data_IF_658908703971
#
_entry.id   IF_658908703971
#
_cell.length_a   1.000
_cell.length_b   1.000
_cell.length_c   1.000
_cell.angle_alpha   90.00
_cell.angle_beta   90.00
_cell.angle_gamma   90.00
#
_symmetry.space_group_name_H-M   'P 1'
#
loop_
_entity.id
_entity.type
_entity.pdbx_description
1 polymer ?
#
# COMPACT_ATOMS: atom_id res chain seq x y z
N UNK A 1 -48.31 -62.24 -38.25
CA UNK A 1 -48.90 -60.90 -37.90
C UNK A 1 -48.75 -60.77 -36.41
N UNK A 2 -47.31 -60.56 -36.00
CA UNK A 2 -47.21 -60.28 -34.54
C UNK A 2 -45.55 -59.35 -34.31
N UNK A 3 -45.77 -57.62 -34.78
CA UNK A 3 -44.87 -57.25 -34.76
C UNK A 3 -44.86 -55.86 -35.21
N UNK A 4 -46.19 -54.94 -35.04
CA UNK A 4 -46.17 -53.88 -34.97
C UNK A 4 -46.69 -52.83 -34.23
N UNK A 5 -47.54 -53.49 -33.08
CA UNK A 5 -48.44 -52.70 -32.22
C UNK A 5 -47.38 -52.38 -30.60
N UNK A 6 -46.07 -52.64 -30.57
CA UNK A 6 -45.25 -52.34 -29.59
C UNK A 6 -44.67 -50.84 -29.74
N UNK A 7 -44.04 -50.46 -31.06
CA UNK A 7 -43.13 -49.41 -31.22
C UNK A 7 -44.11 -48.18 -31.19
N UNK A 8 -45.79 -48.20 -31.79
CA UNK A 8 -46.48 -46.67 -31.53
C UNK A 8 -46.39 -46.09 -30.14
N UNK A 9 -46.72 -47.38 -28.54
CA UNK A 9 -46.61 -47.37 -27.52
C UNK A 9 -45.91 -46.12 -26.75
N UNK A 10 -44.67 -46.72 -27.63
CA UNK A 10 -42.82 -46.42 -27.03
C UNK A 10 -42.80 -45.06 -27.07
N UNK A 11 -43.00 -44.48 -28.70
CA UNK A 11 -43.10 -43.47 -29.16
C UNK A 11 -43.93 -42.25 -28.66
N UNK A 12 -44.97 -42.53 -28.31
CA UNK A 12 -46.57 -41.59 -27.56
C UNK A 12 -45.59 -41.45 -26.08
N UNK A 13 -45.01 -42.25 -25.41
CA UNK A 13 -44.86 -42.19 -24.18
C UNK A 13 -43.77 -41.08 -23.86
N UNK A 14 -42.83 -41.12 -25.01
CA UNK A 14 -41.62 -40.17 -24.90
C UNK A 14 -41.52 -39.08 -25.77
N UNK A 15 -42.66 -38.80 -26.66
CA UNK A 15 -43.14 -37.51 -27.07
C UNK A 15 -43.84 -36.87 -25.92
N UNK A 16 -44.90 -37.49 -24.99
CA UNK A 16 -45.76 -36.99 -23.68
C UNK A 16 -44.26 -36.45 -22.84
N UNK A 17 -43.45 -37.42 -22.38
CA UNK A 17 -42.01 -37.18 -21.67
C UNK A 17 -41.82 -35.96 -21.96
N UNK A 18 -41.70 -35.55 -23.59
CA UNK A 18 -40.14 -34.72 -23.94
C UNK A 18 -41.42 -33.23 -24.04
N UNK A 19 -42.88 -33.28 -24.45
CA UNK A 19 -43.48 -31.98 -23.93
C UNK A 19 -43.69 -32.02 -22.94
N UNK A 20 -43.94 -32.54 -21.77
CA UNK A 20 -44.15 -32.25 -20.30
C UNK A 20 -42.46 -31.49 -19.64
N UNK A 21 -41.64 -32.06 -19.98
CA UNK A 21 -40.53 -30.94 -19.65
C UNK A 21 -40.21 -30.13 -20.49
N UNK A 22 -40.56 -29.99 -21.63
CA UNK A 22 -40.68 -28.52 -22.10
C UNK A 22 -41.67 -27.67 -21.71
N UNK A 23 -42.68 -28.32 -21.31
CA UNK A 23 -44.11 -27.14 -20.73
C UNK A 23 -43.12 -26.87 -19.19
N UNK A 24 -43.09 -27.96 -18.57
CA UNK A 24 -42.32 -27.10 -17.01
C UNK A 24 -41.12 -26.35 -17.41
N UNK A 25 -39.99 -26.11 -18.21
CA UNK A 25 -39.12 -25.79 -19.02
C UNK A 25 -39.73 -24.13 -19.36
N UNK A 26 -41.04 -24.46 -20.06
CA UNK A 26 -41.48 -22.65 -20.18
C UNK A 26 -42.51 -22.25 -18.87
N UNK A 27 -42.64 -22.58 -18.07
CA UNK A 27 -43.76 -22.50 -16.98
C UNK A 27 -42.88 -21.81 -15.73
N UNK A 28 -41.61 -22.22 -15.86
CA UNK A 28 -40.32 -21.21 -15.40
C UNK A 28 -40.40 -19.66 -15.61
N UNK A 29 -40.82 -18.84 -14.77
CA UNK A 29 -41.04 -17.48 -14.37
C UNK A 29 -39.77 -17.16 -15.45
N UNK A 30 -39.62 -16.55 -15.94
CA UNK A 30 -38.42 -15.90 -16.93
C UNK A 30 -37.73 -14.29 -15.31
N UNK A 31 -38.44 -14.95 -14.52
CA UNK A 31 -37.85 -13.81 -13.11
C UNK A 31 -37.32 -14.76 -12.29
N UNK A 32 -37.20 -15.91 -11.80
CA UNK A 32 -36.02 -16.50 -10.99
C UNK A 32 -34.87 -16.81 -12.14
N UNK A 33 -34.11 -15.61 -12.51
CA UNK A 33 -32.74 -15.37 -12.03
C UNK A 33 -32.65 -15.17 -10.32
N UNK A 34 -32.93 -16.44 -9.64
CA UNK A 34 -31.70 -16.71 -8.45
C UNK A 34 -30.36 -16.09 -9.04
N UNK A 35 -30.07 -15.07 -9.18
CA UNK A 35 -29.34 -14.70 -8.98
C UNK A 35 -28.61 -14.78 -7.66
N UNK A 36 -27.65 -15.90 -8.06
CA UNK A 36 -26.77 -16.45 -7.23
C UNK A 36 -25.74 -14.74 -7.19
N UNK A 37 -26.09 -14.00 -6.05
CA UNK A 37 -25.65 -12.48 -6.08
C UNK A 37 -24.22 -13.08 -5.45
N UNK A 38 -23.04 -12.96 -6.26
CA UNK A 38 -22.10 -13.46 -5.73
C UNK A 38 -21.49 -12.30 -4.54
N UNK A 39 -21.71 -12.58 -3.20
CA UNK A 39 -21.19 -11.03 -2.52
C UNK A 39 -19.69 -10.49 -2.67
N UNK A 40 -20.33 -9.28 -3.45
CA UNK A 40 -19.04 -8.58 -4.15
C UNK A 40 -18.77 -7.22 -3.06
N UNK A 41 -17.98 -7.37 -2.30
CA UNK A 41 -17.38 -5.99 -1.91
C UNK A 41 -16.40 -5.30 -3.03
N UNK A 42 -16.90 -4.00 -2.73
CA UNK A 42 -16.55 -2.53 -3.76
C UNK A 42 -15.72 -1.46 -3.20
N UNK A 43 -14.86 -1.32 -4.29
CA UNK A 43 -13.74 -0.16 -4.57
C UNK A 43 -14.76 0.99 -5.64
N UNK A 44 -14.51 2.21 -4.27
CA UNK A 44 -15.05 3.59 -5.17
C UNK A 44 -13.97 4.47 -4.87
N UNK A 45 -13.65 4.19 -6.58
CA UNK A 45 -12.28 5.06 -6.77
C UNK A 45 -12.29 6.49 -7.41
N UNK A 46 -11.47 7.58 -6.95
CA UNK A 46 -11.80 8.71 -7.33
C UNK A 46 -10.22 9.21 -7.69
N UNK A 47 -9.96 9.47 -8.67
CA UNK A 47 -8.30 9.25 -8.70
C UNK A 47 -7.72 10.89 -8.59
N UNK A 48 -6.18 11.02 -8.31
CA UNK A 48 -5.88 12.52 -8.29
C UNK A 48 -6.32 13.35 -9.52
N UNK A 49 -5.43 14.95 -9.64
CA UNK A 49 -5.26 15.58 -10.34
C UNK A 49 -4.97 15.05 -11.51
N UNK A 50 -5.43 15.68 -12.89
CA UNK A 50 -5.36 15.61 -14.04
C UNK A 50 -5.37 13.73 -14.44
N UNK A 51 -6.85 13.22 -13.85
CA UNK A 51 -6.88 12.02 -14.27
C UNK A 51 -8.59 11.85 -13.98
N UNK A 52 -9.29 12.47 -14.00
CA UNK A 52 -10.70 12.68 -14.15
C UNK A 52 -11.71 11.95 -14.39
N UNK A 53 -10.97 10.23 -15.31
CA UNK A 53 -11.62 9.78 -15.23
C UNK A 53 -11.73 8.23 -14.01
N UNK A 54 -10.74 8.91 -13.22
CA UNK A 54 -10.28 7.66 -11.99
C UNK A 54 -9.12 7.05 -12.28
N UNK A 55 -8.85 6.16 -12.00
CA UNK A 55 -7.75 4.93 -12.25
C UNK A 55 -8.59 4.74 -13.51
N UNK A 56 -6.85 4.26 -14.43
CA UNK A 56 -6.93 3.80 -15.19
C UNK A 56 -6.65 1.79 -15.14
N UNK A 57 -7.03 0.66 -15.73
CA UNK A 57 -6.99 0.03 -15.56
C UNK A 57 -5.52 -0.50 -15.26
N UNK A 58 -4.74 0.12 -15.93
CA UNK A 58 -3.39 0.04 -16.12
C UNK A 58 -2.68 0.51 -14.78
N UNK A 59 -3.15 2.00 -14.28
CA UNK A 59 -2.77 2.38 -12.87
C UNK A 59 -3.59 1.38 -11.69
N UNK A 60 -4.45 1.12 -11.93
CA UNK A 60 -4.93 -0.15 -11.27
C UNK A 60 -3.76 -1.44 -10.65
N UNK A 61 -3.27 -1.89 -11.94
CA UNK A 61 -2.41 -2.53 -11.97
C UNK A 61 -1.23 -2.54 -11.53
N UNK A 62 -1.08 -1.26 -11.97
CA UNK A 62 0.58 -0.72 -11.43
C UNK A 62 0.57 -0.50 -9.70
N UNK A 63 -0.14 0.30 -8.98
CA UNK A 63 -0.33 0.00 -7.68
C UNK A 63 0.08 -1.50 -7.03
N UNK A 64 1.14 -0.92 -6.19
CA UNK A 64 2.13 -2.41 -5.34
C UNK A 64 3.06 -3.38 -6.52
N UNK A 65 2.84 -2.84 -7.64
CA UNK A 65 4.18 -3.45 -8.02
C UNK A 65 5.13 -2.98 -7.90
N UNK A 66 6.33 -3.63 -8.38
CA UNK A 66 7.97 -3.23 -8.72
C UNK A 66 8.25 -1.39 -8.09
N UNK A 67 8.22 -0.89 -7.41
CA UNK A 67 8.58 0.99 -7.60
C UNK A 67 9.50 1.24 -9.24
N UNK A 68 8.72 1.78 -9.95
CA UNK A 68 9.29 2.28 -11.35
C UNK A 68 10.02 2.99 -11.32
N UNK A 69 11.30 2.81 -10.58
CA UNK A 69 12.46 3.33 -11.06
C UNK A 69 13.24 3.14 -11.74
N UNK A 70 13.72 4.31 -13.19
CA UNK A 70 14.79 4.12 -13.85
C UNK A 70 16.23 3.62 -13.24
N UNK A 71 16.00 2.21 -13.49
CA UNK A 71 17.58 2.29 -12.50
C UNK A 71 18.94 3.49 -13.18
N UNK A 72 19.53 3.68 -11.52
CA UNK A 72 20.46 4.81 -12.08
C UNK A 72 21.19 4.70 -12.82
N UNK A 73 21.88 5.46 -13.98
CA UNK A 73 22.43 5.15 -15.05
C UNK A 73 22.38 3.85 -15.88
N UNK A 74 21.60 3.49 -16.13
CA UNK A 74 21.02 2.52 -17.42
C UNK A 74 20.34 2.81 -18.73
N UNK A 75 19.85 4.20 -18.19
CA UNK A 75 17.99 4.67 -19.02
C UNK A 75 17.73 3.48 -19.23
N UNK A 76 17.14 2.76 -19.03
CA UNK A 76 16.58 1.32 -18.79
C UNK A 76 15.51 1.63 -17.73
N UNK A 77 13.92 1.41 -18.09
CA UNK A 77 12.80 1.69 -17.46
C UNK A 77 12.80 0.08 -16.68
N UNK A 78 13.35 -0.69 -15.79
CA UNK A 78 12.75 -1.85 -15.63
C UNK A 78 11.25 -1.82 -16.01
N UNK A 79 11.19 -2.94 -16.73
CA UNK A 79 9.50 -3.50 -16.66
C UNK A 79 9.10 -3.66 -15.10
N UNK A 80 8.29 -3.17 -14.59
CA UNK A 80 7.57 -3.41 -13.47
C UNK A 80 7.51 -4.62 -13.81
N UNK A 81 7.17 -5.44 -12.14
CA UNK A 81 7.50 -6.86 -11.82
C UNK A 81 6.14 -7.02 -12.86
N UNK A 82 5.96 -8.36 -12.86
CA UNK A 82 4.72 -8.69 -13.72
C UNK A 82 3.64 -8.25 -13.71
N UNK A 83 2.69 -8.03 -14.70
CA UNK A 83 1.47 -7.37 -14.86
C UNK A 83 0.78 -7.76 -13.96
N UNK A 84 -0.41 -7.57 -12.97
CA UNK A 84 -0.93 -8.20 -11.97
C UNK A 84 -0.92 -8.70 -10.91
N UNK A 85 0.37 -7.71 -10.35
CA UNK A 85 0.43 -7.88 -8.58
C UNK A 85 0.31 -6.45 -8.14
N UNK A 86 -0.65 -5.45 -8.52
CA UNK A 86 -0.83 -4.02 -8.11
C UNK A 86 -2.07 -4.35 -6.90
N UNK A 87 -1.84 -3.69 -6.16
CA UNK A 87 -2.41 -4.00 -4.84
C UNK A 87 -4.08 -3.55 -4.73
N UNK A 88 -4.13 -2.81 -5.69
CA UNK A 88 -5.68 -2.54 -6.09
C UNK A 88 -6.29 -3.02 -7.51
N UNK A 89 -5.57 -4.01 -7.65
CA UNK A 89 -5.97 -4.89 -8.55
C UNK A 89 -6.92 -6.28 -8.57
N UNK A 90 -8.18 -5.65 -8.98
CA UNK A 90 -9.47 -6.58 -8.46
C UNK A 90 -9.65 -7.58 -9.44
N UNK A 91 -9.03 -7.44 -10.92
CA UNK A 91 -9.56 -8.44 -11.65
C UNK A 91 -8.09 -10.17 -12.16
N UNK A 92 -6.86 -8.99 -11.62
CA UNK A 92 -5.83 -9.93 -12.26
C UNK A 92 -4.88 -10.67 -10.77
N UNK A 93 -4.75 -9.78 -9.99
CA UNK A 93 -4.00 -10.02 -8.46
C UNK A 93 -4.65 -10.79 -7.51
N UNK A 94 -4.55 -12.37 -7.39
CA UNK A 94 -5.09 -12.95 -6.41
C UNK A 94 -3.98 -12.55 -5.22
N UNK A 95 -3.37 -12.05 -4.98
CA UNK A 95 -2.76 -11.82 -3.93
C UNK A 95 -3.12 -10.49 -3.42
N UNK A 96 -3.71 -9.88 -4.42
CA UNK A 96 -4.20 -8.54 -3.63
C UNK A 96 -5.51 -8.29 -2.64
N UNK A 97 -5.31 -7.67 -1.67
CA UNK A 97 -6.85 -7.37 -0.68
C UNK A 97 -7.78 -7.62 -0.96
N UNK A 98 -7.79 -6.81 -2.77
CA UNK A 98 -9.50 -6.50 -3.21
C UNK A 98 -9.32 -7.54 -4.80
N UNK A 99 -9.45 -8.43 -4.87
CA UNK A 99 -9.18 -9.52 -5.57
C UNK A 99 -10.63 -9.99 -5.40
N UNK A 100 -11.24 -9.94 -6.18
CA UNK A 100 -12.22 -10.08 -6.54
C UNK A 100 -13.24 -9.19 -6.49
N UNK A 101 -12.83 -7.90 -5.88
CA UNK A 101 -14.09 -7.00 -5.52
C UNK A 101 -14.35 -6.12 -6.85
N UNK A 102 -15.63 -5.89 -7.21
CA UNK A 102 -16.12 -4.96 -7.96
C UNK A 102 -15.20 -3.71 -7.65
N UNK A 103 -15.26 -2.81 -9.07
CA UNK A 103 -14.71 -1.80 -9.18
C UNK A 103 -15.04 -0.76 -9.41
N UNK A 104 -15.27 0.67 -8.99
CA UNK A 104 -16.68 1.64 -9.43
C UNK A 104 -15.96 2.98 -9.56
N UNK A 105 -15.38 3.87 -10.49
CA UNK A 105 -14.77 4.80 -11.07
C UNK A 105 -15.87 5.92 -10.94
N UNK A 106 -15.13 6.89 -9.89
CA UNK A 106 -16.06 8.51 -9.78
C UNK A 106 -15.33 9.66 -10.58
N UNK A 107 -16.00 10.01 -11.62
CA UNK A 107 -15.46 10.83 -12.25
C UNK A 107 -16.23 12.62 -11.78
N UNK A 108 -14.49 13.43 -12.40
CA UNK A 108 -14.53 14.53 -11.64
C UNK A 108 -13.99 15.66 -12.08
N UNK A 109 -13.81 16.83 -12.12
CA UNK A 109 -13.02 17.82 -13.10
C UNK A 109 -11.55 17.71 -13.00
N UNK A 110 -10.79 17.36 -12.15
CA UNK A 110 -9.39 16.50 -11.21
C UNK A 110 -8.75 17.58 -12.61
N UNK A 111 -8.51 18.81 -12.27
CA UNK A 111 -7.36 19.72 -12.67
C UNK A 111 -7.39 20.79 -11.73
N UNK A 112 -5.90 21.44 -11.38
CA UNK A 112 -5.75 22.22 -10.19
C UNK A 112 -5.51 23.37 -11.87
N UNK A 113 -5.96 24.50 -11.91
CA UNK A 113 -5.43 25.19 -12.81
C UNK A 113 -5.35 27.07 -12.13
N UNK A 114 -4.58 27.37 -12.91
CA UNK A 114 -5.42 29.49 -12.64
C UNK A 114 -6.28 29.51 -13.70
N UNK A 115 -6.85 30.09 -13.23
CA UNK A 115 -8.50 30.69 -13.56
C UNK A 115 -8.06 32.26 -14.26
N UNK A 116 -7.27 32.75 -14.31
CA UNK A 116 -6.77 33.46 -14.85
C UNK A 116 -6.65 32.88 -15.96
N UNK A 117 -5.86 32.23 -16.30
CA UNK A 117 -5.48 31.41 -17.16
C UNK A 117 -5.89 30.27 -18.01
N UNK A 118 -7.97 30.90 -17.70
CA UNK A 118 -8.95 29.26 -18.17
C UNK A 118 -8.41 28.20 -17.83
N UNK A 119 -7.98 27.94 -16.32
CA UNK A 119 -7.96 26.91 -15.20
C UNK A 119 -9.35 26.78 -14.86
N UNK A 120 -9.39 25.95 -14.53
CA UNK A 120 -10.37 25.76 -12.75
C UNK A 120 -10.14 25.49 -12.33
N UNK A 121 -10.77 26.36 -11.12
CA UNK A 121 -10.88 26.96 -9.29
C UNK A 121 -10.15 25.74 -8.40
N UNK A 122 -9.69 25.30 -7.64
CA UNK A 122 -9.54 24.23 -6.76
C UNK A 122 -11.08 24.19 -5.88
N UNK A 123 -11.26 24.39 -5.39
CA UNK A 123 -12.49 25.12 -4.63
C UNK A 123 -13.47 24.51 -5.15
N UNK A 124 -14.37 25.04 -6.37
CA UNK A 124 -15.41 24.12 -6.75
C UNK A 124 -15.38 23.04 -7.38
N UNK A 125 -13.71 22.21 -7.57
CA UNK A 125 -13.74 20.63 -8.16
C UNK A 125 -14.08 19.75 -7.00
N UNK A 126 -13.14 20.88 -5.95
CA UNK A 126 -13.16 19.90 -4.53
C UNK A 126 -15.13 19.58 -4.39
N UNK A 127 -15.90 20.28 -4.61
CA UNK A 127 -17.14 20.21 -3.81
C UNK A 127 -17.53 19.22 -4.72
N UNK A 128 -17.69 19.33 -6.53
CA UNK A 128 -18.11 18.59 -7.37
C UNK A 128 -17.76 16.97 -6.76
N UNK A 129 -16.49 16.59 -6.87
CA UNK A 129 -15.59 15.23 -6.41
C UNK A 129 -15.93 14.80 -5.24
N UNK A 130 -16.79 16.04 -3.92
CA UNK A 130 -17.51 15.69 -2.76
C UNK A 130 -18.97 15.02 -3.14
N UNK A 131 -19.41 15.67 -4.45
CA UNK A 131 -20.70 15.15 -4.55
C UNK A 131 -21.00 13.77 -5.25
N UNK A 132 -19.95 13.81 -5.79
CA UNK A 132 -19.64 12.51 -6.87
C UNK A 132 -18.91 11.45 -5.94
N UNK A 133 -18.83 11.27 -5.06
CA UNK A 133 -18.06 10.09 -4.20
C UNK A 133 -19.05 10.30 -3.39
N UNK A 134 -19.76 11.35 -2.62
CA UNK A 134 -21.03 11.23 -1.80
C UNK A 134 -22.26 10.14 -2.14
N UNK A 135 -22.32 10.27 -3.68
CA UNK A 135 -23.04 9.38 -4.13
C UNK A 135 -23.07 8.26 -4.61
N UNK A 136 -21.91 8.46 -4.86
CA UNK A 136 -21.06 6.60 -5.44
C UNK A 136 -21.09 5.95 -4.26
N UNK A 137 -20.97 6.46 -3.22
CA UNK A 137 -20.71 5.37 -1.77
C UNK A 137 -22.16 5.37 -1.13
N UNK A 138 -22.74 6.11 -1.10
CA UNK A 138 -24.51 6.08 -1.19
C UNK A 138 -25.06 4.98 -2.25
N UNK A 139 -25.25 5.06 -3.13
CA UNK A 139 -25.57 4.11 -4.23
C UNK A 139 -24.66 2.72 -4.35
N UNK A 140 -23.62 2.25 -4.06
CA UNK A 140 -22.87 0.88 -3.34
C UNK A 140 -23.21 0.69 -2.22
N UNK A 141 -23.05 1.67 -1.08
CA UNK A 141 -23.57 0.69 -0.10
C UNK A 141 -25.66 0.42 -0.15
N UNK A 142 -26.17 0.93 -0.64
CA UNK A 142 -27.65 0.98 -1.53
C UNK A 142 -27.85 -0.70 -1.71
N UNK A 143 -26.82 -1.32 -2.48
CA UNK A 143 -26.85 -2.35 -2.82
C UNK A 143 -25.95 -3.68 -1.75
N UNK A 144 -24.86 -3.33 -1.39
CA UNK A 144 -24.19 -4.13 -0.43
C UNK A 144 -25.02 -5.10 0.29
N UNK A 145 -24.64 -6.29 0.42
CA UNK A 145 -25.45 -7.32 1.61
C UNK A 145 -25.25 -6.98 2.75
N UNK A 146 -25.77 -7.95 3.63
CA UNK A 146 -24.75 -8.06 5.10
C UNK A 146 -23.40 -8.72 5.05
N UNK A 147 -22.28 -7.80 5.46
CA UNK A 147 -20.46 -8.50 5.51
C UNK A 147 -20.15 -8.45 4.09
N UNK A 148 -21.21 -7.57 3.12
CA UNK A 148 -20.13 -7.14 2.21
C UNK A 148 -19.64 -5.48 2.85
N UNK A 149 -18.63 -5.01 2.09
CA UNK A 149 -17.75 -3.74 2.23
C UNK A 149 -17.88 -2.87 0.92
N UNK A 150 -17.35 -1.31 1.37
CA UNK A 150 -17.16 -0.53 0.37
C UNK A 150 -15.65 0.06 1.00
N UNK A 151 -14.87 0.30 0.25
CA UNK A 151 -13.28 1.17 0.26
C UNK A 151 -13.63 2.05 -0.76
N UNK A 152 -13.56 3.64 -0.37
CA UNK A 152 -13.38 4.72 -0.63
C UNK A 152 -11.94 4.71 -1.25
N UNK A 153 -11.29 5.00 -2.13
CA UNK A 153 -9.98 5.61 -2.49
C UNK A 153 -9.93 6.47 -3.21
N UNK A 154 -9.17 7.43 -2.44
CA UNK A 154 -8.70 8.95 -2.85
C UNK A 154 -7.35 8.86 -3.32
N UNK A 155 -6.66 9.71 -4.08
CA UNK A 155 -5.14 10.14 -4.70
C UNK A 155 -4.65 11.40 -4.61
N UNK A 156 -3.98 11.92 -3.62
CA UNK A 156 -3.54 13.42 -3.80
C UNK A 156 -4.70 13.96 -3.63
N UNK A 157 -5.37 15.03 -4.72
CA UNK A 157 -6.04 16.18 -4.30
C UNK A 157 -7.27 15.63 -4.30
N UNK A 158 -7.79 14.49 -5.19
CA UNK A 158 -8.59 13.67 -4.28
C UNK A 158 -8.86 12.75 -2.72
N UNK A 159 -7.53 12.57 -2.38
CA UNK A 159 -7.64 12.12 -0.87
C UNK A 159 -7.96 13.47 -0.13
N UNK A 160 -8.15 14.53 -0.40
CA UNK A 160 -8.64 15.87 -0.16
C UNK A 160 -10.13 15.55 0.02
N UNK A 161 -10.70 15.67 -1.02
CA UNK A 161 -12.24 15.27 -0.72
C UNK A 161 -12.60 14.38 -0.53
N UNK A 162 -12.14 13.15 -0.25
CA UNK A 162 -11.98 12.11 0.93
C UNK A 162 -12.22 12.54 2.28
N UNK A 163 -11.18 12.82 2.41
CA UNK A 163 -11.32 13.88 3.85
C UNK A 163 -12.48 14.44 4.18
N UNK A 164 -12.90 15.64 3.17
CA UNK A 164 -14.00 16.08 3.30
C UNK A 164 -15.17 15.35 3.85
N UNK A 165 -15.60 14.10 2.88
CA UNK A 165 -16.19 13.19 3.17
C UNK A 165 -16.09 12.55 4.07
N UNK A 166 -15.31 12.39 4.74
CA UNK A 166 -14.87 11.75 6.54
C UNK A 166 -15.77 12.90 7.20
N UNK A 167 -15.55 13.65 6.86
CA UNK A 167 -15.94 14.92 8.20
C UNK A 167 -17.37 15.51 7.98
N UNK A 168 -17.59 15.17 6.24
CA UNK A 168 -19.04 15.03 5.92
C UNK A 168 -20.31 13.72 7.19
N UNK A 169 -19.66 12.85 6.80
CA UNK A 169 -20.24 11.62 7.67
C UNK A 169 -19.99 11.68 9.35
N UNK A 170 -18.43 12.40 9.82
CA UNK A 170 -18.39 12.52 11.08
C UNK A 170 -20.10 13.47 11.55
N UNK A 171 -20.62 14.43 10.93
CA UNK A 171 -21.40 15.89 10.52
C UNK A 171 -22.78 15.39 10.51
N UNK A 172 -22.87 13.62 10.43
CA UNK A 172 -24.30 13.09 10.52
C UNK A 172 -24.46 12.55 11.53
N UNK A 173 -25.19 12.64 12.36
CA UNK A 173 -25.68 12.20 13.93
C UNK A 173 -26.20 11.05 13.97
N UNK A 174 -27.47 10.78 12.57
CA UNK A 174 -28.51 9.60 11.89
C UNK A 174 -28.13 9.97 10.50
N UNK A 175 -27.85 8.57 10.12
CA UNK A 175 -28.38 8.08 7.98
C UNK A 175 -26.33 8.05 8.05
N UNK A 176 -25.28 8.22 9.17
CA UNK A 176 -24.18 7.64 7.93
C UNK A 176 -23.93 6.69 8.25
N UNK A 177 -23.20 5.77 6.87
CA UNK A 177 -22.77 4.44 7.06
C UNK A 177 -22.25 3.56 8.16
N UNK A 178 -22.62 2.12 7.98
CA UNK A 178 -22.38 1.56 9.15
C UNK A 178 -20.56 1.49 8.84
N UNK A 179 -19.93 1.65 10.13
CA UNK A 179 -18.38 1.27 10.17
C UNK A 179 -18.21 -0.27 9.53
N UNK A 180 -18.58 -1.11 9.44
CA UNK A 180 -18.41 -2.15 9.10
C UNK A 180 -18.11 -2.36 7.91
N UNK A 181 -19.16 -1.37 6.92
CA UNK A 181 -19.38 -1.50 5.59
C UNK A 181 -18.36 -0.50 4.78
N UNK A 182 -18.00 0.17 5.37
CA UNK A 182 -17.20 1.63 4.28
C UNK A 182 -15.99 1.94 5.26
N UNK A 183 -14.97 1.78 4.25
CA UNK A 183 -13.57 2.23 4.97
C UNK A 183 -13.38 3.27 3.60
N UNK A 184 -11.60 3.61 3.90
CA UNK A 184 -10.63 4.60 3.09
C UNK A 184 -9.64 4.29 3.17
N UNK A 185 -9.21 4.52 2.11
CA UNK A 185 -7.64 4.16 1.83
C UNK A 185 -7.36 5.52 0.88
N UNK A 186 -6.17 6.07 1.23
CA UNK A 186 -5.79 7.30 0.93
C UNK A 186 -4.32 7.32 0.69
N UNK A 187 -3.79 7.76 -0.76
CA UNK A 187 -2.58 7.84 -1.07
C UNK A 187 -2.30 9.89 -1.35
N UNK A 188 -0.92 9.75 -0.81
CA UNK A 188 -0.62 11.11 -0.89
C UNK A 188 -1.32 12.17 -0.35
N UNK A 189 -2.00 11.79 0.85
CA UNK A 189 -2.88 12.74 1.42
C UNK A 189 -2.40 14.17 1.77
N UNK A 190 -3.07 14.73 1.27
CA UNK A 190 -2.84 16.48 1.71
C UNK A 190 -2.87 16.96 2.78
N UNK A 191 -4.11 16.17 3.81
CA UNK A 191 -4.80 16.17 4.60
C UNK A 191 -3.87 15.41 5.55
N UNK A 192 -2.62 14.53 5.45
CA UNK A 192 -2.22 13.77 6.83
C UNK A 192 -2.07 14.86 7.40
N UNK A 193 -2.69 13.99 9.01
CA UNK A 193 -2.30 15.08 10.33
C UNK A 193 -0.51 15.51 10.63
N UNK A 194 0.11 14.52 10.47
CA UNK A 194 1.81 14.91 10.09
C UNK A 194 2.52 14.77 9.36
N UNK A 195 2.50 15.91 8.55
CA UNK A 195 2.97 16.34 6.70
C UNK A 195 2.17 15.94 5.93
N UNK A 196 0.63 16.41 5.52
CA UNK A 196 0.23 16.82 4.82
C UNK A 196 -0.06 18.27 4.97
N UNK A 197 0.57 19.02 3.69
CA UNK A 197 0.98 19.95 3.28
C UNK A 197 -0.79 21.24 3.13
N UNK A 198 -1.39 20.80 3.45
CA UNK A 198 -2.88 21.54 4.27
C UNK A 198 -2.98 21.51 5.24
N UNK A 199 -2.39 20.56 5.70
CA UNK A 199 -2.54 20.57 7.65
C UNK A 199 -1.26 21.34 8.03
N UNK A 200 -0.10 21.29 7.46
CA UNK A 200 0.94 22.44 7.52
C UNK A 200 0.68 23.91 8.04
N UNK A 201 -0.31 23.84 7.03
CA UNK A 201 -0.62 25.89 6.86
C UNK A 201 -2.14 26.05 6.93
N UNK A 202 -2.85 25.58 8.25
CA UNK A 202 -4.17 25.48 8.32
C UNK A 202 -4.95 26.90 8.04
N UNK A 203 -5.47 26.86 7.23
CA UNK A 203 -6.36 28.15 7.50
C UNK A 203 -5.80 29.23 6.50
N UNK A 204 -4.97 28.99 5.53
CA UNK A 204 -4.10 29.69 4.39
C UNK A 204 -4.94 29.37 3.08
N UNK A 205 -5.27 30.80 2.83
CA UNK A 205 -5.65 30.61 1.49
C UNK A 205 -5.35 31.41 0.26
N UNK A 206 -5.27 30.89 -0.88
CA UNK A 206 -4.47 31.07 -2.10
C UNK A 206 -5.29 31.95 -3.03
N UNK A 207 -6.12 32.72 -3.51
CA UNK A 207 -6.76 32.62 -4.04
C UNK A 207 -6.28 32.94 -5.40
N UNK A 208 -5.17 32.97 -6.14
CA UNK A 208 -5.07 32.61 -7.67
C UNK A 208 -5.42 30.93 -8.38
N UNK A 209 -5.18 30.25 -7.11
CA UNK A 209 -5.77 28.61 -7.04
C UNK A 209 -7.15 28.33 -6.51
N UNK A 210 -7.65 29.42 -5.95
CA UNK A 210 -8.41 29.14 -5.19
C UNK A 210 -8.52 27.71 -3.95
N UNK A 211 -6.97 27.45 -3.66
CA UNK A 211 -7.40 26.67 -2.78
C UNK A 211 -7.11 26.96 -1.10
N UNK A 212 -8.01 26.50 -0.22
CA UNK A 212 -8.20 26.77 1.06
C UNK A 212 -7.72 25.60 1.71
N UNK A 213 -6.50 25.43 2.06
CA UNK A 213 -5.60 24.87 3.62
C UNK A 213 -6.82 24.44 4.42
N UNK A 214 -7.73 23.37 4.31
CA UNK A 214 -8.33 22.68 5.37
C UNK A 214 -7.99 22.06 6.47
N UNK A 215 -7.14 21.75 6.69
CA UNK A 215 -6.45 21.03 8.00
C UNK A 215 -6.39 19.84 8.07
N UNK A 216 -6.22 18.79 9.38
CA UNK A 216 -6.18 17.64 9.25
C UNK A 216 -7.01 16.73 9.26
N UNK A 217 -7.11 15.25 8.50
CA UNK A 217 -7.96 14.83 7.99
C UNK A 217 -8.44 14.47 9.39
N UNK A 218 -9.49 13.74 9.91
CA UNK A 218 -9.98 13.25 10.59
C UNK A 218 -9.77 12.30 11.75
N UNK A 219 -9.17 12.70 12.94
CA UNK A 219 -8.17 11.27 13.78
C UNK A 219 -8.87 10.24 14.31
N UNK A 220 -10.36 10.86 15.05
CA UNK A 220 -11.28 10.03 15.40
C UNK A 220 -12.38 9.27 14.85
N UNK A 221 -12.49 9.45 13.04
CA UNK A 221 -13.28 8.56 12.52
C UNK A 221 -13.43 7.67 12.99
N UNK A 222 -14.41 6.92 13.41
CA UNK A 222 -14.94 5.13 12.99
C UNK A 222 -14.93 4.65 12.31
N UNK A 223 -14.38 5.40 11.01
CA UNK A 223 -14.32 4.42 9.34
C UNK A 223 -12.88 3.78 9.49
N UNK A 224 -12.39 2.67 9.36
CA UNK A 224 -11.01 1.90 9.25
C UNK A 224 -10.39 2.46 7.91
N UNK A 225 -9.65 3.24 8.09
CA UNK A 225 -8.65 3.96 6.83
C UNK A 225 -7.36 3.57 7.14
N UNK A 226 -6.90 3.39 5.53
CA UNK A 226 -5.37 3.55 5.50
C UNK A 226 -4.87 4.70 5.30
N UNK A 227 -3.49 5.14 5.37
CA UNK A 227 -3.11 6.29 5.06
C UNK A 227 -1.54 6.00 4.35
N UNK A 228 -1.53 5.84 3.34
CA UNK A 228 -0.37 5.89 2.72
C UNK A 228 0.60 7.35 1.83
N UNK A 229 1.63 7.05 2.48
CA UNK A 229 2.48 8.72 2.35
C UNK A 229 4.00 7.86 1.59
N UNK A 230 4.81 8.75 0.79
CA UNK A 230 6.16 8.25 0.36
C UNK A 230 6.55 9.52 1.26
N UNK A 231 8.07 8.90 2.00
CA UNK A 231 9.08 9.85 2.67
C UNK A 231 9.29 11.05 1.40
N UNK A 232 9.36 12.04 2.32
CA UNK A 232 9.65 13.28 1.69
C UNK A 232 8.69 13.79 0.34
N UNK A 233 7.14 13.25 0.56
CA UNK A 233 6.45 13.80 -0.56
C UNK A 233 6.10 15.08 0.02
N UNK A 234 5.81 15.89 -1.26
CA UNK A 234 5.24 17.10 -1.24
C UNK A 234 3.87 17.31 -0.66
N UNK A 235 3.13 16.37 -1.13
CA UNK A 235 1.53 16.05 -0.24
C UNK A 235 1.24 15.97 0.70
N UNK A 236 1.63 14.68 1.34
CA UNK A 236 1.87 14.04 2.56
C UNK A 236 2.92 14.11 3.62
N UNK A 237 4.42 14.20 3.20
CA UNK A 237 5.11 14.33 4.50
C UNK A 237 5.69 15.81 3.66
N UNK A 238 5.35 17.15 3.97
CA UNK A 238 5.88 18.48 3.71
C UNK A 238 6.50 18.47 4.88
N UNK A 239 7.95 19.56 4.90
CA UNK A 239 8.36 19.73 5.76
C UNK A 239 8.22 20.31 7.00
N UNK A 240 8.60 20.11 8.39
CA UNK A 240 7.74 20.41 9.69
C UNK A 240 8.23 22.16 9.62
N UNK A 241 9.58 22.38 9.52
CA UNK A 241 10.34 23.21 9.25
C UNK A 241 10.54 24.18 8.16
N UNK A 242 9.78 24.97 7.07
CA UNK A 242 9.76 25.37 5.97
C UNK A 242 10.56 26.57 5.83
N UNK A 243 11.59 26.59 6.90
CA UNK A 243 12.97 27.89 6.76
C UNK A 243 14.12 26.86 6.31
N UNK A 244 14.33 25.99 6.51
CA UNK A 244 15.07 25.10 5.60
C UNK A 244 14.55 24.74 4.11
N UNK A 245 15.42 25.63 3.32
CA UNK A 245 14.93 25.90 1.65
C UNK A 245 15.23 24.33 1.33
N UNK A 246 15.98 23.82 1.76
CA UNK A 246 17.21 23.10 1.47
C UNK A 246 15.62 21.48 1.29
N UNK A 247 15.04 21.37 2.24
CA UNK A 247 13.96 20.61 2.20
C UNK A 247 12.87 20.74 1.65
N UNK A 248 12.53 22.12 1.42
CA UNK A 248 11.19 22.61 0.79
C UNK A 248 11.63 22.11 -1.06
N UNK A 249 13.11 22.32 -1.21
CA UNK A 249 13.21 22.39 -2.36
C UNK A 249 12.85 20.68 -2.78
N UNK A 250 13.33 19.64 -1.74
CA UNK A 250 13.36 18.63 -1.91
C UNK A 250 12.02 17.75 -2.21
N UNK A 251 11.27 18.42 -1.00
CA UNK A 251 9.29 18.12 -1.35
C UNK A 251 9.21 18.86 -2.55
N UNK A 252 9.63 19.72 -2.71
CA UNK A 252 9.29 20.31 -4.13
C UNK A 252 9.76 19.39 -5.53
N UNK A 253 10.56 19.17 -5.60
CA UNK A 253 11.55 18.07 -6.53
C UNK A 253 10.38 16.40 -6.50
N UNK A 254 9.37 16.00 -5.48
CA UNK A 254 9.10 14.93 -4.74
C UNK A 254 7.77 15.16 -5.64
N UNK A 255 7.16 16.57 -5.40
CA UNK A 255 5.85 16.47 -6.23
C UNK A 255 6.08 15.67 -7.87
N UNK A 256 6.73 15.86 -8.66
CA UNK A 256 6.43 15.56 -10.62
C UNK A 256 7.08 14.03 -10.39
N UNK A 257 7.96 13.54 -9.31
CA UNK A 257 9.00 12.58 -9.50
C UNK A 257 8.36 11.55 -8.71
N UNK A 258 8.06 11.36 -7.30
CA UNK A 258 7.72 10.82 -6.07
C UNK A 258 5.76 10.72 -6.12
N UNK A 259 5.15 11.42 -5.74
CA UNK A 259 4.01 11.80 -5.56
C UNK A 259 3.12 11.47 -6.67
N UNK A 260 3.97 11.33 -8.05
CA UNK A 260 2.82 10.87 -9.35
C UNK A 260 3.48 9.77 -9.30
N UNK A 261 3.72 8.95 -8.40
CA UNK A 261 3.97 7.55 -9.14
C UNK A 261 3.63 6.56 -7.95
N UNK A 262 2.45 7.10 -7.06
CA UNK A 262 2.16 6.26 -5.99
C UNK A 262 1.64 5.00 -6.68
N UNK A 263 1.88 4.77 -8.23
CA UNK A 263 0.89 3.72 -8.65
C UNK A 263 1.75 2.38 -8.82
N UNK A 264 3.51 2.83 -9.05
CA UNK A 264 4.59 2.09 -8.64
C UNK A 264 4.93 1.70 -7.50
N UNK A 265 4.03 1.96 -6.41
CA UNK A 265 4.70 2.51 -5.10
C UNK A 265 4.46 0.72 -4.50
N UNK A 266 5.02 -0.05 -3.97
CA UNK A 266 5.09 -1.41 -3.38
C UNK A 266 4.40 -1.10 -2.19
N UNK A 267 3.35 -1.55 -1.83
CA UNK A 267 2.55 -1.18 -0.65
C UNK A 267 3.29 -1.87 0.76
N UNK A 268 3.98 -3.33 -0.27
CA UNK A 268 4.49 -3.67 0.92
C UNK A 268 6.22 -3.63 1.06
N UNK A 269 6.48 -2.65 0.24
CA UNK A 269 7.92 -2.31 0.15
C UNK A 269 8.67 -1.80 0.92
N UNK A 270 9.56 -1.48 0.88
CA UNK A 270 10.29 -0.96 2.43
C UNK A 270 9.71 0.50 3.15
N UNK A 271 9.66 0.33 4.17
CA UNK A 271 9.25 1.44 5.04
C UNK A 271 10.37 2.43 5.50
N UNK A 272 10.01 3.84 5.65
CA UNK A 272 10.50 4.55 6.18
C UNK A 272 10.78 4.76 7.96
N UNK A 273 9.79 4.63 8.35
CA UNK A 273 9.27 4.27 9.95
C UNK A 273 8.35 2.75 9.87
N UNK A 274 7.97 2.50 10.91
CA UNK A 274 7.60 1.25 11.17
C UNK A 274 5.58 2.03 10.98
N UNK A 275 5.04 1.24 10.66
CA UNK A 275 3.75 1.35 10.57
C UNK A 275 2.76 1.51 12.25
N UNK A 276 2.49 2.56 11.76
CA UNK A 276 1.10 3.34 12.69
C UNK A 276 -0.01 3.18 13.14
N UNK A 277 -0.47 2.57 13.85
CA UNK A 277 -2.32 2.79 13.55
C UNK A 277 -2.17 3.87 14.94
N UNK A 278 -3.61 4.69 15.08
CA UNK A 278 -4.17 5.99 15.73
C UNK A 278 -5.64 6.01 15.32
N UNK A 279 -6.45 5.59 16.63
CA UNK A 279 -8.14 4.90 16.01
C UNK A 279 -7.92 4.38 15.50
N UNK A 280 -8.57 4.89 14.21
CA UNK A 280 -8.82 3.47 13.01
C UNK A 280 -8.35 3.58 12.01
N UNK A 281 -7.11 4.38 11.94
CA UNK A 281 -6.31 4.95 10.59
C UNK A 281 -4.82 4.27 11.11
N UNK A 282 -4.78 3.68 10.21
CA UNK A 282 -3.45 2.92 9.95
C UNK A 282 -2.51 3.45 8.70
N UNK A 283 -1.35 4.22 9.50
CA UNK A 283 -0.68 5.45 8.74
C UNK A 283 1.03 3.74 7.98
N UNK A 284 1.27 4.52 7.20
CA UNK A 284 2.19 3.92 6.29
C UNK A 284 2.89 4.56 5.43
N UNK A 285 4.47 4.67 5.92
CA UNK A 285 5.44 5.40 5.11
C UNK A 285 6.50 4.51 5.09
N UNK A 286 6.09 4.85 2.86
CA UNK A 286 7.26 4.21 2.49
C UNK A 286 8.44 4.84 2.28
N UNK A 287 9.53 4.51 2.68
CA UNK A 287 10.91 4.37 1.64
C UNK A 287 11.03 5.09 0.86
N UNK A 288 11.71 6.35 0.50
CA UNK A 288 12.30 7.28 -0.50
C UNK A 288 13.75 6.24 -1.05
N UNK A 289 13.81 5.65 -2.23
CA UNK A 289 15.20 4.68 -2.71
C UNK A 289 16.19 6.18 -2.85
N UNK A 290 15.91 7.07 -3.13
CA UNK A 290 17.27 8.00 -3.05
C UNK A 290 16.23 9.96 -2.86
N UNK A 291 16.75 10.30 -2.48
CA UNK A 291 16.53 11.63 -2.27
C UNK A 291 15.43 12.31 -3.82
N UNK A 292 14.40 13.27 -3.22
CA UNK A 292 13.82 13.45 -4.46
C UNK A 292 14.52 14.65 -5.07
N UNK A 293 15.56 15.06 -4.54
CA UNK A 293 15.74 16.33 -5.31
C UNK A 293 17.28 15.61 -5.93
N UNK A 294 17.32 14.40 -5.54
CA UNK A 294 18.77 13.99 -6.63
C UNK A 294 18.31 13.34 -7.46
N UNK A 295 16.60 12.77 -7.76
CA UNK A 295 16.42 11.68 -8.79
C UNK A 295 16.62 12.06 -10.06
N UNK A 296 16.24 13.77 -10.59
CA UNK A 296 16.74 14.17 -11.81
C UNK A 296 17.62 13.89 -12.26
N UNK A 297 19.05 13.80 -11.29
CA UNK A 297 20.56 13.69 -11.72
C UNK A 297 20.99 12.40 -11.96
N UNK A 298 20.21 11.33 -11.04
CA UNK A 298 20.28 9.84 -11.30
C UNK A 298 19.24 9.53 -12.91
N UNK A 299 18.56 10.38 -13.47
CA UNK A 299 17.83 10.12 -14.47
C UNK A 299 18.52 10.64 -16.25
N UNK A 300 19.22 11.69 -15.34
CA UNK A 300 19.80 12.51 -16.17
C UNK A 300 21.38 11.92 -16.73
N UNK A 301 21.50 10.38 -15.71
CA UNK A 301 22.57 9.85 -15.73
C UNK A 301 24.29 10.03 -15.28
N UNK A 302 23.79 11.22 -14.38
CA UNK A 302 25.03 12.03 -13.50
C UNK A 302 25.77 10.73 -12.64
N UNK A 303 27.25 10.45 -12.02
CA UNK A 303 27.91 9.19 -12.21
C UNK A 303 27.04 9.30 -10.75
N UNK A 304 26.95 7.66 -10.67
CA UNK A 304 26.04 7.03 -9.25
C UNK A 304 27.15 7.54 -8.30
N UNK A 305 28.52 7.23 -8.07
CA UNK A 305 29.54 7.56 -7.56
C UNK A 305 29.23 9.17 -6.76
N UNK A 306 29.53 9.90 -7.42
CA UNK A 306 29.19 11.32 -7.01
C UNK A 306 27.52 11.91 -6.47
N UNK A 307 26.78 11.08 -6.99
CA UNK A 307 25.58 11.34 -6.29
C UNK A 307 25.63 10.79 -4.67
N UNK A 308 25.78 9.23 -4.89
CA UNK A 308 25.90 8.53 -3.16
C UNK A 308 27.16 9.26 -2.24
N UNK A 309 28.19 9.98 -2.75
CA UNK A 309 28.93 11.06 -2.13
C UNK A 309 28.32 11.74 -1.16
N UNK A 310 27.86 12.41 -1.93
CA UNK A 310 26.96 14.38 -1.42
C UNK A 310 25.43 13.64 -0.75
N UNK A 311 24.74 12.05 -0.86
CA UNK A 311 23.41 12.69 -0.41
C UNK A 311 23.07 12.04 1.10
N UNK A 312 24.08 11.00 1.47
CA UNK A 312 24.05 10.84 3.17
C UNK A 312 24.13 12.30 3.68
N UNK A 313 24.94 13.38 3.05
CA UNK A 313 25.46 14.51 4.43
C UNK A 313 23.54 15.54 3.71
N UNK A 314 23.52 15.68 2.44
CA UNK A 314 21.92 15.91 2.22
C UNK A 314 21.06 15.86 3.08
N UNK A 315 20.45 14.54 3.06
CA UNK A 315 19.61 13.84 3.90
C UNK A 315 20.24 14.17 5.46
N UNK A 316 20.85 14.13 6.44
CA UNK A 316 20.87 14.43 7.17
C UNK A 316 20.49 16.11 7.00
N UNK A 317 20.83 17.13 6.54
CA UNK A 317 20.37 18.26 6.60
C UNK A 317 18.84 18.46 6.00
N UNK A 318 18.67 17.22 5.22
CA UNK A 318 17.35 17.76 5.27
C UNK A 318 16.44 17.14 6.19
N UNK A 319 16.29 16.35 6.72
CA UNK A 319 16.25 15.89 8.02
C UNK A 319 15.70 16.65 8.77
N UNK A 320 16.78 17.38 9.16
CA UNK A 320 16.76 18.68 10.11
C UNK A 320 15.13 18.85 10.16
N UNK A 321 14.66 19.09 9.19
CA UNK A 321 13.24 19.80 8.75
C UNK A 321 12.29 19.13 9.23
N UNK A 322 12.33 17.73 9.99
CA UNK A 322 11.10 16.93 10.32
C UNK A 322 11.40 16.51 11.65
N UNK A 323 10.64 16.55 12.16
CA UNK A 323 10.56 15.81 13.80
C UNK A 323 10.02 14.31 13.29
N UNK A 324 10.27 13.54 13.25
CA UNK A 324 10.06 12.20 12.94
C UNK A 324 9.53 11.37 14.43
N UNK A 325 9.46 11.80 15.22
CA UNK A 325 9.07 11.53 16.64
C UNK A 325 7.42 11.84 16.94
N UNK A 326 7.56 12.95 15.83
CA UNK A 326 5.75 13.48 16.13
C UNK A 326 5.18 12.18 15.59
N UNK A 327 4.30 11.16 16.11
CA UNK A 327 3.05 10.42 15.53
C UNK A 327 2.75 10.71 14.05
N UNK A 328 2.42 10.37 12.72
CA UNK A 328 2.00 10.61 11.91
C UNK A 328 0.72 11.05 11.93
N UNK A 329 -0.28 10.31 12.98
CA UNK A 329 -1.52 10.74 13.46
C UNK A 329 -1.79 11.94 14.16
N UNK A 330 -0.62 12.57 14.42
CA UNK A 330 -1.06 13.67 15.34
C UNK A 330 -0.68 14.91 14.52
N UNK A 331 -1.77 15.56 14.50
CA UNK A 331 -2.23 16.94 14.00
C UNK A 331 -1.00 18.06 14.08
N UNK A 332 -0.42 18.44 12.70
CA UNK A 332 1.14 18.84 13.65
C UNK A 332 0.68 20.27 12.39
N UNK A 333 1.03 21.48 12.62
CA UNK A 333 1.26 22.46 11.79
C UNK A 333 2.76 23.05 11.88
N UNK A 334 2.91 23.53 10.27
CA UNK A 334 4.55 24.24 10.61
C UNK A 334 5.12 25.28 11.61
N UNK A 335 6.39 24.78 12.26
CA UNK A 335 6.73 25.41 12.70
C UNK A 335 8.44 26.46 12.29
N UNK A 336 8.64 27.33 12.50
CA UNK A 336 9.56 27.98 12.08
C UNK A 336 11.25 27.38 12.41
N UNK A 337 11.18 27.17 13.80
CA UNK A 337 12.96 26.78 14.17
C UNK A 337 12.94 25.12 14.76
N UNK A 338 13.42 24.55 14.28
CA UNK A 338 13.40 23.32 14.40
C UNK A 338 14.62 22.56 15.98
N UNK A 339 13.77 21.83 16.69
CA UNK A 339 14.44 21.78 17.78
C UNK A 339 15.01 20.71 17.85
N UNK A 340 16.95 21.39 17.42
CA UNK A 340 17.86 20.82 16.88
C UNK A 340 19.19 20.65 17.98
N UNK A 341 19.76 19.51 18.35
CA UNK A 341 20.68 19.84 19.16
C UNK A 341 21.89 19.87 18.36
N UNK A 342 22.82 21.17 18.56
CA UNK A 342 23.77 21.98 17.12
C UNK A 342 24.78 20.75 17.65
N UNK A 343 24.76 19.72 19.01
CA UNK A 343 26.16 19.56 19.01
C UNK A 343 25.82 17.57 18.24
N UNK A 344 24.77 17.08 18.28
CA UNK A 344 24.22 16.09 18.03
C UNK A 344 24.21 16.07 16.08
N UNK A 345 23.42 17.16 15.84
CA UNK A 345 23.15 17.94 14.18
C UNK A 345 24.54 17.38 13.60
N UNK A 346 26.05 18.49 14.22
CA UNK A 346 27.58 18.43 13.95
C UNK A 346 27.53 17.03 13.51
N UNK A 347 27.61 15.85 14.71
CA UNK A 347 27.99 14.59 14.44
C UNK A 347 27.37 13.58 13.82
N UNK A 348 25.92 14.07 13.34
CA UNK A 348 25.28 12.40 12.70
C UNK A 348 25.70 13.48 11.02
N UNK A 349 25.84 14.84 10.91
CA UNK A 349 26.46 15.57 9.10
C UNK A 349 27.73 15.11 9.40
N UNK A 350 28.55 14.71 10.26
CA UNK A 350 30.22 14.07 10.08
C UNK A 350 30.07 12.84 9.58
N UNK A 351 29.30 12.11 10.74
CA UNK A 351 29.28 10.31 9.96
C UNK A 351 28.53 10.49 8.95
N UNK A 352 27.03 11.58 8.19
CA UNK A 352 26.95 11.26 6.98
C UNK A 352 28.04 11.64 6.29
N UNK A 353 29.13 12.08 6.02
CA UNK A 353 29.81 12.84 5.08
C UNK A 353 30.97 11.54 5.06
N UNK A 354 31.51 10.77 5.88
CA UNK A 354 32.16 9.71 6.26
C UNK A 354 30.95 8.32 5.22
N UNK A 355 29.94 8.23 5.44
CA UNK A 355 29.11 7.23 4.92
C UNK A 355 29.01 7.72 3.24
N UNK A 356 29.24 9.18 2.72
CA UNK A 356 29.42 9.43 1.63
C UNK A 356 30.59 9.11 1.00
N UNK A 357 31.54 8.72 1.96
CA UNK A 357 32.57 8.83 1.12
C UNK A 357 33.28 7.00 0.89
N UNK A 358 32.38 6.53 2.03
CA UNK A 358 32.49 5.03 2.04
C UNK A 358 31.66 4.72 1.06
N UNK A 359 30.67 5.16 0.33
CA UNK A 359 29.82 4.57 -0.74
C UNK A 359 30.54 5.04 -2.31
N UNK A 360 31.25 6.40 -2.01
CA UNK A 360 32.06 6.25 -3.53
C UNK A 360 32.90 5.47 -3.37
N UNK A 361 33.66 4.99 -2.61
CA UNK A 361 35.10 5.00 -2.37
C UNK A 361 34.68 3.26 -2.92
N UNK A 362 33.59 2.53 -2.84
CA UNK A 362 32.95 1.19 -3.07
C UNK A 362 32.42 0.87 -4.55
N UNK A 363 31.46 2.46 -4.79
CA UNK A 363 31.31 2.19 -6.34
C UNK A 363 32.44 2.64 -7.33
N UNK A 364 33.63 2.98 -6.74
CA UNK A 364 34.60 2.53 -7.58
C UNK A 364 35.29 2.05 -7.31
N UNK A 365 35.07 0.19 -6.90
CA UNK A 365 35.87 -0.72 -6.76
C UNK A 365 35.42 -1.55 -8.13
N UNK A 366 35.82 -2.19 -8.91
CA UNK A 366 35.57 -3.08 -9.94
C UNK A 366 34.99 -4.21 -9.32
N UNK A 367 33.55 -4.12 -9.85
CA UNK A 367 32.27 -5.59 -9.44
C UNK A 367 33.81 -6.78 -9.49
N UNK A 368 34.23 -7.70 -8.62
CA UNK A 368 34.45 -8.88 -8.56
C UNK A 368 33.72 -9.69 -8.95
N UNK A 369 33.98 -9.99 -10.15
CA UNK A 369 32.86 -11.33 -10.77
C UNK A 369 32.25 -12.36 -9.93
N UNK A 370 31.26 -12.47 -9.89
CA UNK A 370 30.81 -13.54 -8.76
C UNK A 370 31.14 -14.49 -9.61
N UNK A 371 32.04 -15.53 -9.04
CA UNK A 371 32.83 -17.09 -9.02
C UNK A 371 31.96 -17.53 -9.05
N UNK A 372 30.76 -18.31 -9.96
CA UNK A 372 29.89 -19.20 -9.77
C UNK A 372 30.23 -20.37 -8.87
N UNK A 373 29.18 -20.35 -7.92
CA UNK A 373 29.90 -21.40 -6.88
C UNK A 373 30.03 -23.00 -7.32
N UNK A 374 29.93 -23.06 -8.78
CA UNK A 374 30.40 -24.41 -9.32
C UNK A 374 32.20 -24.35 -9.57
N UNK A 375 32.74 -23.54 -10.00
CA UNK A 375 33.40 -22.39 -9.77
C UNK A 375 34.63 -22.98 -8.80
N UNK A 376 34.29 -22.62 -7.20
CA UNK A 376 34.72 -22.60 -6.06
C UNK A 376 35.13 -24.32 -5.49
N UNK A 377 34.13 -24.90 -5.88
CA UNK A 377 34.17 -26.65 -5.47
C UNK A 377 35.42 -27.19 -6.06
N UNK A 378 35.70 -26.45 -7.35
CA UNK A 378 37.16 -27.43 -7.90
C UNK A 378 38.25 -26.76 -7.41
N UNK A 379 38.45 -26.01 -6.53
CA UNK A 379 39.79 -25.35 -6.01
C UNK A 379 40.10 -25.95 -4.23
N UNK A 380 38.86 -26.89 -3.90
CA UNK A 380 39.09 -27.49 -2.60
C UNK A 380 40.40 -28.75 -2.97
N UNK A 381 41.42 -28.61 -1.88
CA UNK A 381 42.50 -29.52 -2.19
C UNK A 381 41.63 -30.98 -1.79
N UNK A 382 41.73 -31.98 -2.83
CA UNK A 382 41.26 -33.27 -2.24
C UNK A 382 42.01 -33.58 -0.92
N UNK A 383 41.13 -34.01 -0.23
CA UNK A 383 41.86 -35.00 0.85
C UNK A 383 42.47 -36.00 0.77
N UNK A 384 43.89 -35.97 1.44
CA UNK A 384 44.98 -36.83 1.12
C UNK A 384 44.20 -38.49 1.44
N UNK A 385 44.78 -39.37 0.72
CA UNK A 385 44.34 -40.91 1.26
C UNK A 385 44.36 -41.66 2.47
N UNK A 386 43.82 -41.85 3.37
CA UNK A 386 44.11 -42.08 4.55
C UNK A 386 44.70 -43.54 4.63
N UNK A 387 46.06 -43.55 4.61
CA UNK A 387 46.50 -44.76 4.44
C UNK A 387 46.24 -45.83 6.04
N UNK A 388 45.07 -46.34 6.37
CA UNK A 388 44.55 -47.18 7.06
C UNK A 388 45.59 -48.59 7.26
N UNK A 389 46.28 -48.27 7.82
CA UNK A 389 47.28 -49.78 8.66
C UNK A 389 46.21 -50.80 9.25
N UNK A 390 46.05 -51.76 8.75
CA UNK A 390 45.80 -53.24 9.17
C UNK A 390 45.83 -53.59 10.15
N UNK A 391 45.22 -53.32 11.94
CA UNK A 391 45.82 -54.72 12.49
C UNK A 391 44.11 -55.49 12.65
N UNK A 392 44.10 -56.59 11.88
CA UNK A 392 43.21 -57.78 12.61
C UNK A 392 42.71 -57.98 13.82
N UNK A 393 41.65 -57.34 14.03
CA UNK A 393 41.31 -58.86 15.38
C UNK A 393 39.88 -59.11 15.10
N UNK A 394 39.46 -60.20 14.76
CA UNK A 394 38.33 -60.95 14.52
C UNK A 394 37.12 -60.63 15.99
N UNK A 395 36.23 -61.11 16.11
CA UNK A 395 35.49 -61.83 16.36
C UNK A 395 33.90 -61.31 16.67
N UNK A 396 33.45 -62.54 14.99
CA UNK A 396 31.83 -62.90 15.69
C UNK A 396 30.56 -62.40 16.11
N UNK A 397 29.45 -63.01 15.70
CA UNK A 397 28.50 -62.15 15.44
C UNK A 397 27.13 -62.61 16.24
N UNK A 398 26.14 -61.69 16.81
CA UNK A 398 25.23 -61.70 17.63
C UNK A 398 23.73 -61.21 16.80
N UNK A 399 22.86 -62.01 17.40
CA UNK A 399 21.78 -61.51 16.35
C UNK A 399 21.00 -60.87 17.09
N UNK A 400 19.27 -60.18 16.35
CA UNK A 400 18.82 -59.35 17.17
C UNK A 400 17.85 -59.72 18.04
N UNK A 401 17.26 -58.43 18.96
CA UNK A 401 15.99 -58.92 19.92
C UNK A 401 15.26 -57.47 19.43
N UNK A 402 13.45 -57.92 19.49
CA UNK A 402 12.70 -57.17 19.01
C UNK A 402 12.37 -56.06 20.37
N UNK A 403 11.43 -55.33 19.82
CA UNK A 403 10.07 -54.68 20.33
C UNK A 403 10.15 -55.06 22.05
N UNK A 404 9.75 -53.77 22.44
CA UNK A 404 8.54 -53.60 23.66
C UNK A 404 8.49 -52.30 23.88
N UNK A 405 6.80 -52.05 23.35
CA UNK A 405 5.54 -50.99 23.60
C UNK A 405 6.01 -51.04 25.37
N UNK A 406 5.25 -50.13 26.00
CA UNK A 406 4.58 -49.38 26.88
C UNK A 406 4.86 -48.18 27.73
N UNK A 407 3.98 -46.98 27.55
CA UNK A 407 2.78 -46.96 27.96
C UNK A 407 3.31 -45.40 29.00
N UNK A 408 2.62 -44.70 29.21
CA UNK A 408 1.48 -43.59 30.05
C UNK A 408 2.23 -43.64 31.54
N UNK A 409 1.80 -42.59 32.27
CA UNK A 409 1.24 -41.39 33.35
C UNK A 409 1.57 -40.59 33.59
N UNK A 410 0.61 -39.75 33.47
CA UNK A 410 -0.25 -39.16 34.34
C UNK A 410 0.06 -38.81 35.56
N UNK A 411 -0.01 -37.54 35.86
CA UNK A 411 0.01 -36.70 37.26
C UNK A 411 0.70 -35.73 38.05
N UNK A 412 -0.07 -34.64 37.67
CA UNK A 412 -1.40 -33.79 38.80
C UNK A 412 -0.38 -32.63 39.23
N UNK A 413 -1.16 -31.57 39.05
CA UNK A 413 -1.84 -30.48 40.26
C UNK A 413 -1.16 -29.97 41.31
N UNK A 414 -0.67 -28.72 41.46
CA UNK A 414 -1.27 -27.93 42.58
C UNK A 414 -0.99 -26.51 41.89
N UNK A 415 -2.79 -26.04 42.04
CA UNK A 415 -2.49 -24.72 42.38
C UNK A 415 -3.30 -24.42 43.83
N UNK A 416 -3.06 -23.65 45.31
CA UNK A 416 -3.08 -21.98 44.72
C UNK A 416 -2.58 -21.44 46.09
N UNK A 417 -2.20 -20.15 46.08
CA UNK A 417 -2.94 -19.27 46.91
C UNK A 417 -2.58 -17.56 46.92
N UNK A 418 -4.04 -17.13 46.88
CA UNK A 418 -4.07 -16.03 47.21
C UNK A 418 -3.47 -15.06 47.90
N UNK A 419 -3.55 -13.76 47.98
CA UNK A 419 -3.33 -12.58 48.98
C UNK A 419 -3.59 -11.61 48.16
N UNK A 420 -5.01 -11.22 48.78
CA UNK A 420 -5.48 -9.68 48.96
C UNK A 420 -4.51 -8.40 49.69
N UNK A 421 -5.24 -7.73 49.03
CA UNK A 421 -5.55 -6.33 50.38
C UNK A 421 -4.04 -5.28 50.10
N UNK A 422 -4.24 -4.20 50.25
CA UNK A 422 -5.32 -2.96 50.48
C UNK A 422 -5.48 -1.57 50.22
N UNK A 423 -6.64 -1.08 49.76
CA UNK A 423 -6.40 0.43 49.44
C UNK A 423 -6.11 1.00 50.61
N UNK A 424 -5.64 2.38 50.14
CA UNK A 424 -6.02 3.84 50.68
C UNK A 424 -5.19 4.83 50.37
N UNK A 425 -5.67 5.52 49.26
CA UNK A 425 -6.43 6.89 49.70
C UNK A 425 -6.60 7.57 48.17
#
# INVERSE_FOLDING_TARGET
MRGKFVTGGIRSVVTSVVIVIAALALCVPANLSLGIQLLTNTLVVIAGNDNPAGLTPKMQQELGGDPWYPEPNTNQYRPVGTFGQGYLDTANNPGSPYYGWDFIRVEWPAKIGLPSRGGLAYEPQQLQGLHNVDRAITDVLATLNPGEKAVAVGYSSSANVLVREMRNLQGQPSGAPPTDQLGFFLMGNTNRPNGGILQRFPGLYIPDVDIRFDGSTPIDTPYATTDIGWEYDTASDFPLYPLNLLADLNAVFAGPITHSNYFNADVNGPRAFPDTTVGNITYITLRAPHLPLLLPFYYAGFPKPLLDLVEPALTVMIDWSYDRSISPGTPTTARLIPNINPITAIGDLAKAVVEGVRRFSADLRPAVPAVPAQAAARYLPRPLPTVLTATQRQRTPAIPRRAATAQRSTSAAATPTQRQSRAVR
#
